data_IF_709201456839
#
_entry.id   IF_709201456839
#
_cell.length_a   1.000
_cell.length_b   1.000
_cell.length_c   1.000
_cell.angle_alpha   90.00
_cell.angle_beta   90.00
_cell.angle_gamma   90.00
#
_symmetry.space_group_name_H-M   'P 1'
#
loop_
_entity.id
_entity.type
_entity.pdbx_description
1 polymer ?
#
# COMPACT_ATOMS: atom_id res chain seq x y z
N UNK A 1 -27.51 -2.68 -22.12
CA UNK A 1 -27.48 -2.34 -20.53
C UNK A 1 -25.98 -1.84 -20.62
N UNK A 2 -25.18 -0.76 -20.39
CA UNK A 2 -23.96 -0.95 -19.85
C UNK A 2 -23.61 -1.26 -18.10
N UNK A 3 -23.69 -2.28 -17.47
CA UNK A 3 -23.83 -2.72 -16.23
C UNK A 3 -22.21 -2.32 -16.09
N UNK A 4 -21.77 -1.25 -14.98
CA UNK A 4 -20.75 -1.09 -14.91
C UNK A 4 -20.04 -2.16 -13.91
N UNK A 5 -19.03 -2.33 -14.60
CA UNK A 5 -17.58 -3.47 -14.37
C UNK A 5 -17.56 -2.27 -12.89
N UNK A 6 -17.93 -2.61 -11.76
CA UNK A 6 -17.59 -2.11 -10.56
C UNK A 6 -16.16 -2.35 -10.04
N UNK A 7 -15.20 -2.73 -10.39
CA UNK A 7 -13.54 -2.96 -9.72
C UNK A 7 -14.12 -3.02 -8.32
N UNK A 8 -14.41 -3.63 -7.91
CA UNK A 8 -13.96 -3.66 -6.08
C UNK A 8 -12.66 -3.91 -6.54
N UNK A 9 -11.84 -2.95 -6.59
CA UNK A 9 -10.50 -3.05 -5.74
C UNK A 9 -10.44 -3.49 -4.75
N UNK A 10 -10.40 -4.26 -4.36
CA UNK A 10 -10.26 -5.57 -3.16
C UNK A 10 -8.90 -4.68 -2.17
N UNK A 11 -9.54 -3.98 -0.76
CA UNK A 11 -8.61 -3.60 0.08
C UNK A 11 -7.37 -4.37 0.39
N UNK A 12 -6.44 -3.68 -0.33
CA UNK A 12 -5.06 -3.99 -0.56
C UNK A 12 -4.53 -4.43 1.11
N UNK A 13 -4.66 -5.90 1.05
CA UNK A 13 -3.79 -6.77 2.74
C UNK A 13 -2.30 -6.16 2.23
N UNK A 14 -1.90 -5.16 3.26
CA UNK A 14 -0.57 -5.16 3.20
C UNK A 14 -0.22 -6.07 4.11
N UNK A 15 -0.39 -6.38 5.08
CA UNK A 15 -0.12 -7.54 6.18
C UNK A 15 0.27 -8.78 5.53
N UNK A 16 -0.29 -9.07 4.40
CA UNK A 16 0.12 -10.47 3.27
C UNK A 16 1.52 -10.41 2.32
N UNK A 17 1.64 -9.02 2.18
CA UNK A 17 2.59 -8.49 1.57
C UNK A 17 4.49 -9.14 1.80
N UNK A 18 4.97 -9.27 1.70
CA UNK A 18 6.33 -9.10 2.05
C UNK A 18 6.95 -7.55 1.83
N UNK A 19 8.15 -7.82 2.79
CA UNK A 19 8.63 -6.61 2.91
C UNK A 19 9.41 -5.64 1.85
N UNK A 20 9.58 -6.59 0.56
CA UNK A 20 10.58 -6.19 -0.54
C UNK A 20 8.93 -5.48 -1.48
N UNK A 21 7.65 -6.43 -1.55
CA UNK A 21 6.32 -6.02 -2.18
C UNK A 21 5.83 -4.40 -1.55
N UNK A 22 6.24 -4.29 -0.21
CA UNK A 22 5.95 -2.99 0.62
C UNK A 22 6.56 -1.81 0.11
N UNK A 23 8.65 -2.33 -0.10
CA UNK A 23 9.40 -1.38 0.04
C UNK A 23 9.09 -1.02 -1.43
N UNK A 24 8.68 -1.92 -2.66
CA UNK A 24 8.19 -1.10 -3.86
C UNK A 24 7.27 -0.26 -4.18
N UNK A 25 6.34 -0.50 -3.09
CA UNK A 25 4.75 0.11 -3.09
C UNK A 25 5.12 1.38 -2.38
N UNK A 26 5.90 1.70 -1.45
CA UNK A 26 6.30 2.58 -0.74
C UNK A 26 6.88 2.93 -1.71
N UNK A 27 8.20 3.11 -2.74
CA UNK A 27 8.64 3.60 -3.42
C UNK A 27 7.71 4.10 -4.49
N UNK A 28 6.57 2.90 -5.40
CA UNK A 28 5.73 3.98 -6.26
C UNK A 28 4.81 5.24 -5.60
N UNK A 29 4.51 5.10 -4.34
CA UNK A 29 3.69 6.00 -3.56
C UNK A 29 4.30 7.26 -3.25
N UNK A 30 6.06 7.53 -3.57
CA UNK A 30 7.15 8.12 -3.43
C UNK A 30 7.05 8.45 -1.98
N UNK A 31 7.31 7.29 -0.92
CA UNK A 31 7.53 7.72 0.39
C UNK A 31 8.71 7.63 0.76
N UNK A 32 9.64 8.23 1.76
CA UNK A 32 10.81 8.31 2.05
C UNK A 32 10.60 7.32 3.29
N UNK A 33 11.34 6.27 3.06
CA UNK A 33 11.97 5.60 4.09
C UNK A 33 13.28 4.48 4.25
N UNK A 34 14.02 4.98 5.71
CA UNK A 34 15.48 3.70 5.22
C UNK A 34 15.14 2.45 5.35
N UNK A 35 16.47 2.18 4.38
CA UNK A 35 16.75 0.69 4.11
C UNK A 35 16.25 -0.37 5.26
N UNK A 36 16.19 0.12 6.22
CA UNK A 36 16.48 -0.92 7.43
C UNK A 36 14.96 -0.92 8.42
N UNK A 37 14.18 -0.15 7.53
CA UNK A 37 12.69 -0.23 7.75
C UNK A 37 12.16 -1.46 8.10
N UNK A 38 11.63 -1.87 9.66
CA UNK A 38 10.94 -2.92 9.50
C UNK A 38 9.89 -3.13 8.73
N UNK A 39 8.99 -4.31 8.84
CA UNK A 39 7.56 -4.53 8.10
C UNK A 39 6.85 -4.03 8.41
N UNK A 40 6.26 -3.81 9.93
CA UNK A 40 5.44 -2.84 10.31
C UNK A 40 5.25 -1.86 10.10
N UNK A 41 6.39 -0.50 10.27
CA UNK A 41 6.50 0.47 9.93
C UNK A 41 5.96 0.95 8.78
N UNK A 42 6.83 0.05 7.44
CA UNK A 42 6.43 0.23 6.15
C UNK A 42 4.91 -0.04 5.92
N UNK A 43 4.44 -0.94 6.79
CA UNK A 43 2.96 -0.61 6.42
C UNK A 43 2.17 0.00 7.17
N UNK A 44 2.39 0.70 8.22
CA UNK A 44 2.18 1.31 8.68
C UNK A 44 2.17 2.92 8.03
N UNK A 45 3.51 3.07 6.63
CA UNK A 45 3.63 4.61 6.04
C UNK A 45 2.73 4.27 5.11
N UNK A 46 2.55 3.54 4.26
CA UNK A 46 1.77 2.97 3.20
C UNK A 46 0.52 3.21 3.66
N UNK A 47 -0.05 2.38 4.44
CA UNK A 47 -1.37 3.12 5.13
C UNK A 47 -2.02 4.00 4.80
N UNK A 48 -0.79 4.95 5.98
CA UNK A 48 -1.53 6.25 6.14
C UNK A 48 -1.25 6.72 5.04
N UNK A 49 -0.43 6.76 4.07
CA UNK A 49 -0.20 7.17 2.63
C UNK A 49 -1.74 7.13 2.20
N UNK A 50 -1.72 5.77 2.01
CA UNK A 50 -3.62 5.57 1.21
C UNK A 50 -4.85 5.83 2.27
N UNK A 51 -4.71 6.34 3.34
CA UNK A 51 -5.61 6.47 4.21
C UNK A 51 -6.10 8.00 4.21
N UNK A 52 -4.81 8.53 3.52
CA UNK A 52 -5.10 10.42 3.69
C UNK A 52 -6.11 10.71 2.58
N UNK A 53 -6.31 9.72 1.93
CA UNK A 53 -7.31 10.43 0.64
C UNK A 53 -8.96 9.67 0.71
N UNK A 54 -9.12 10.06 2.14
CA UNK A 54 -10.64 9.88 2.97
C UNK A 54 -10.89 11.06 2.91
#
# INVERSE_FOLDING_TARGET
MLGEEILTEEPVNLNKMNISELKDMAKNLKLEFDSSIKKNDLIKLISDKMGEDK
#
